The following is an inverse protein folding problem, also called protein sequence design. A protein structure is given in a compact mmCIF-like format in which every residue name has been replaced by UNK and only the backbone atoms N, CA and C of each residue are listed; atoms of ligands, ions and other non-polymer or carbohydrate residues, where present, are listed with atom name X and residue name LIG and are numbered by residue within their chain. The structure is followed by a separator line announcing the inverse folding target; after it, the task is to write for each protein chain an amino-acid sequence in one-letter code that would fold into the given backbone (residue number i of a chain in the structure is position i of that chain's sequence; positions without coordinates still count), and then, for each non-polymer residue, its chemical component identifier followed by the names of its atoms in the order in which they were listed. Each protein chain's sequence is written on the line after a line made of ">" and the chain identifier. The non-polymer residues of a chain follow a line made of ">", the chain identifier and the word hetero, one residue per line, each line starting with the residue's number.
data_IF_158348006611
#
_entry.id   IF_158348006611
#
_cell.length_a   1.000
_cell.length_b   1.000
_cell.length_c   1.000
_cell.angle_alpha   90.00
_cell.angle_beta   90.00
_cell.angle_gamma   90.00
#
_symmetry.space_group_name_H-M   'P 1'
#
loop_
_entity.id
_entity.type
_entity.pdbx_description
1 polymer ?
#
# COMPACT_ATOMS: atom_id res chain seq x y z
N UNK A 1 -16.63 17.22 -13.87
CA UNK A 1 -15.74 18.17 -13.61
C UNK A 1 -13.96 17.80 -13.77
N UNK A 2 -13.42 18.14 -14.43
CA UNK A 2 -11.93 17.99 -13.78
C UNK A 2 -11.48 18.92 -12.86
N UNK A 3 -10.45 18.74 -11.62
CA UNK A 3 -10.22 18.97 -10.46
C UNK A 3 -8.85 19.99 -11.58
N UNK A 4 -9.01 21.23 -10.81
CA UNK A 4 -8.05 22.10 -11.34
C UNK A 4 -6.97 21.53 -10.38
N UNK A 5 -5.61 22.08 -11.69
CA UNK A 5 -4.45 22.05 -11.28
C UNK A 5 -3.72 22.13 -9.63
N UNK A 6 -3.12 21.55 -8.94
CA UNK A 6 -2.76 21.79 -7.74
C UNK A 6 -1.86 23.71 -7.47
N UNK A 7 -1.95 24.36 -6.93
CA UNK A 7 -1.11 25.69 -6.89
C UNK A 7 -0.37 26.34 -5.73
N UNK A 8 -0.21 24.96 -4.74
CA UNK A 8 -0.21 25.00 -3.32
C UNK A 8 1.09 24.38 -3.66
N UNK A 9 1.82 25.10 -2.86
CA UNK A 9 3.40 24.85 -2.31
C UNK A 9 3.47 24.22 -1.07
N UNK A 10 4.46 23.47 -0.55
CA UNK A 10 4.89 23.18 0.63
C UNK A 10 6.61 23.18 0.36
N UNK A 11 7.08 23.31 1.48
CA UNK A 11 8.68 23.58 1.09
C UNK A 11 9.11 21.99 1.25
N UNK A 12 10.65 21.76 0.68
CA UNK A 12 10.77 20.13 0.89
C UNK A 12 9.77 19.26 1.05
N UNK A 13 8.28 19.52 0.19
CA UNK A 13 7.44 18.53 -0.11
C UNK A 13 7.40 18.39 -1.60
N UNK A 14 6.65 17.37 -2.13
CA UNK A 14 5.96 17.58 -3.45
C UNK A 14 4.54 16.72 -3.34
N UNK A 15 3.92 17.64 -4.42
CA UNK A 15 2.50 17.30 -4.39
C UNK A 15 2.18 16.41 -4.90
N UNK A 16 1.17 15.00 -4.12
CA UNK A 16 1.43 13.90 -4.45
C UNK A 16 -0.58 13.53 -5.18
N UNK A 17 -1.39 14.42 -4.80
CA UNK A 17 -2.46 14.09 -4.89
C UNK A 17 -3.86 14.41 -3.60
N UNK A 18 -5.27 14.27 -4.15
CA UNK A 18 -5.82 14.52 -3.31
C UNK A 18 -6.38 13.49 -2.43
N UNK A 19 -6.78 13.55 -0.93
CA UNK A 19 -7.55 12.76 -0.10
C UNK A 19 -9.50 13.17 -0.20
N UNK A 20 -10.20 12.14 0.53
CA UNK A 20 -11.67 12.69 0.34
C UNK A 20 -11.44 13.03 2.18
N UNK A 21 -10.84 12.79 2.90
CA UNK A 21 -10.26 13.25 4.54
C UNK A 21 -9.08 13.36 4.56
N UNK A 22 -8.65 14.40 5.63
CA UNK A 22 -7.47 14.33 6.00
C UNK A 22 -6.90 13.69 6.71
N UNK A 23 -5.84 13.28 6.44
CA UNK A 23 -4.49 12.03 6.08
C UNK A 23 -5.13 10.85 5.69
N UNK A 24 -5.68 10.91 4.67
CA UNK A 24 -7.12 10.15 3.57
C UNK A 24 -5.95 9.35 3.46
N UNK A 25 -6.27 8.26 1.81
CA UNK A 25 -5.14 8.17 1.18
C UNK A 25 -5.69 8.76 0.00
N UNK A 26 -4.64 9.06 -1.15
CA UNK A 26 -5.04 9.47 -2.91
C UNK A 26 -6.31 8.77 -3.22
N UNK A 27 -6.92 9.92 -3.41
CA UNK A 27 -8.20 8.91 -4.10
C UNK A 27 -8.61 10.22 -5.61
N UNK A 28 -7.51 10.64 -5.70
CA UNK A 28 -7.79 11.41 -7.16
C UNK A 28 -6.42 11.79 -7.12
N UNK A 29 -5.72 12.01 -8.55
CA UNK A 29 -4.54 12.71 -9.14
C UNK A 29 -4.85 14.04 -9.48
N UNK A 30 -3.92 14.77 -9.86
CA UNK A 30 -3.90 16.15 -10.10
C UNK A 30 -4.88 16.23 -11.23
N UNK A 31 -5.38 17.23 -11.86
CA UNK A 31 -6.36 17.20 -12.83
C UNK A 31 -6.88 16.21 -13.01
N UNK A 32 -7.52 15.48 -12.25
CA UNK A 32 -7.96 14.28 -12.93
C UNK A 32 -9.85 14.80 -12.97
N UNK A 33 -10.78 13.62 -13.57
CA UNK A 33 -11.45 13.78 -13.37
C UNK A 33 -12.37 13.96 -12.17
N UNK A 34 -13.82 14.07 -11.71
CA UNK A 34 -14.20 14.49 -10.53
C UNK A 34 -15.63 14.34 -10.68
N UNK A 35 -16.49 13.37 -10.53
CA UNK A 35 -18.07 13.37 -10.87
C UNK A 35 -18.66 14.53 -9.58
N UNK A 36 -19.15 15.36 -9.31
CA UNK A 36 -20.33 16.08 -8.83
C UNK A 36 -21.13 15.31 -8.58
N UNK A 37 -21.15 15.24 -6.85
CA UNK A 37 -22.14 15.00 -6.03
C UNK A 37 -23.41 15.75 -5.91
N UNK A 38 -24.28 15.67 -5.18
CA UNK A 38 -24.98 17.01 -4.29
C UNK A 38 -24.39 17.39 -3.06
N UNK A 39 -23.68 17.17 -2.59
CA UNK A 39 -22.78 17.36 -1.48
C UNK A 39 -21.84 18.34 -1.73
N UNK A 40 -21.35 19.26 -0.99
CA UNK A 40 -20.13 19.83 -0.27
C UNK A 40 -19.30 19.15 -0.46
N UNK A 41 -18.01 19.26 -1.04
CA UNK A 41 -17.14 18.21 -1.01
C UNK A 41 -15.94 18.51 -0.39
N UNK A 42 -15.07 18.52 0.32
CA UNK A 42 -13.64 19.36 0.67
C UNK A 42 -13.08 18.00 0.25
N UNK A 43 -11.88 18.22 -0.34
CA UNK A 43 -10.03 17.40 -0.97
C UNK A 43 -9.61 18.26 -0.06
N UNK A 44 -8.04 17.32 0.72
CA UNK A 44 -7.26 17.65 1.17
C UNK A 44 -5.80 17.35 0.20
N UNK A 45 -4.97 17.98 0.33
CA UNK A 45 -3.87 17.99 -0.26
C UNK A 45 -2.72 16.85 0.03
N UNK A 46 -2.24 15.98 -0.45
CA UNK A 46 -1.33 15.31 -0.12
C UNK A 46 -0.03 15.51 -0.20
N UNK A 47 0.94 15.49 0.68
CA UNK A 47 2.32 16.02 0.21
C UNK A 47 3.02 14.61 0.64
N UNK A 48 3.80 14.26 -0.46
CA UNK A 48 5.07 13.45 -0.46
C UNK A 48 6.37 13.81 -0.29
N UNK A 49 7.55 13.21 0.53
CA UNK A 49 8.49 13.13 0.24
C UNK A 49 9.14 12.28 -0.62
N UNK A 50 9.65 13.20 -1.38
CA UNK A 50 11.11 12.41 -2.63
C UNK A 50 11.87 11.80 -1.48
N UNK A 51 12.35 9.96 -1.85
CA UNK A 51 13.59 10.01 -1.64
C UNK A 51 13.85 8.76 -2.16
N UNK A 52 15.56 8.61 -2.08
CA UNK A 52 16.56 7.53 -2.27
C UNK A 52 16.63 6.64 -1.34
N UNK A 53 17.38 5.55 -1.54
CA UNK A 53 17.40 4.29 -0.35
C UNK A 53 18.60 5.09 -0.14
N UNK A 54 19.73 5.61 0.03
CA UNK A 54 21.29 6.44 0.23
C UNK A 54 20.27 7.23 1.47
N UNK A 55 19.39 8.22 1.15
CA UNK A 55 18.64 9.41 2.11
C UNK A 55 17.56 8.79 3.08
N UNK A 56 16.95 7.70 2.45
CA UNK A 56 15.33 7.78 2.97
C UNK A 56 15.42 7.46 4.78
N UNK A 57 16.69 6.58 5.14
CA UNK A 57 16.56 6.65 6.68
C UNK A 57 16.83 8.15 7.53
N UNK A 58 17.58 9.11 6.74
CA UNK A 58 17.94 10.38 6.89
C UNK A 58 16.63 11.10 7.09
N UNK A 59 16.35 11.70 6.09
CA UNK A 59 14.98 11.77 5.77
C UNK A 59 13.47 11.54 6.44
N UNK A 60 13.35 10.37 6.84
CA UNK A 60 12.24 9.62 7.62
C UNK A 60 12.51 9.97 8.85
N UNK A 61 13.76 9.96 9.69
CA UNK A 61 14.30 10.52 10.74
C UNK A 61 13.61 11.80 11.42
N UNK A 62 13.83 12.29 10.04
CA UNK A 62 13.88 13.97 10.50
C UNK A 62 11.91 14.38 10.57
N UNK A 63 10.94 13.65 9.95
CA UNK A 63 9.93 13.77 10.32
C UNK A 63 8.98 14.05 11.85
N UNK A 64 8.33 14.78 11.60
CA UNK A 64 7.57 15.10 13.03
C UNK A 64 6.71 14.17 13.16
N UNK A 65 6.46 13.91 14.58
CA UNK A 65 5.33 13.15 15.54
C UNK A 65 3.80 13.66 14.96
N UNK A 66 2.94 12.60 15.21
CA UNK A 66 1.81 12.96 15.23
C UNK A 66 1.02 13.10 16.48
N UNK A 67 0.13 13.59 16.84
CA UNK A 67 -0.54 13.49 18.24
C UNK A 67 -2.25 12.48 17.74
N UNK A 68 -2.70 12.57 18.93
CA UNK A 68 -3.73 11.77 18.69
C UNK A 68 -5.02 12.87 18.03
N UNK A 69 -4.60 14.02 18.97
CA UNK A 69 -5.65 15.44 17.90
C UNK A 69 -5.49 15.83 16.37
N UNK A 70 -4.13 15.17 16.08
CA UNK A 70 -3.34 15.86 14.67
C UNK A 70 -2.79 14.23 14.77
N UNK A 71 -3.09 13.43 14.00
CA UNK A 71 -2.31 12.32 13.08
C UNK A 71 -1.74 12.46 12.18
N UNK A 72 -0.21 12.41 12.55
CA UNK A 72 -0.02 12.37 10.66
C UNK A 72 0.46 11.67 9.74
N UNK A 73 -0.01 12.03 8.39
CA UNK A 73 0.46 10.69 7.38
C UNK A 73 1.30 11.34 6.48
N UNK A 74 2.91 10.55 6.36
CA UNK A 74 3.38 10.55 5.42
C UNK A 74 3.43 10.13 4.21
N UNK A 75 3.28 10.35 3.03
CA UNK A 75 3.63 9.67 2.01
C UNK A 75 5.46 9.69 1.29
N UNK A 76 6.17 8.46 1.17
CA UNK A 76 7.26 8.12 0.92
C UNK A 76 7.24 7.81 -0.07
N UNK A 77 7.84 8.64 -1.45
CA UNK A 77 8.10 7.99 -2.89
C UNK A 77 9.31 7.71 -3.19
N UNK A 78 9.80 6.66 -3.10
CA UNK A 78 11.14 5.91 -3.33
C UNK A 78 11.18 6.32 -4.67
N UNK A 79 12.50 6.58 -5.04
CA UNK A 79 12.88 7.38 -6.56
C UNK A 79 13.79 6.37 -7.41
N UNK A 80 14.29 5.57 -6.65
CA UNK A 80 15.25 4.92 -6.91
C UNK A 80 14.80 3.45 -8.33
N UNK A 81 15.06 3.60 -9.51
CA UNK A 81 14.34 2.53 -10.46
C UNK A 81 15.25 0.57 -9.39
N UNK A 82 16.08 0.94 -9.58
CA UNK A 82 16.97 -0.77 -9.03
C UNK A 82 16.91 -0.29 -7.24
N UNK A 83 16.73 -1.28 -6.16
CA UNK A 83 16.14 -1.41 -5.10
C UNK A 83 17.03 -3.11 -4.85
N UNK A 84 18.26 -3.61 -3.70
CA UNK A 84 18.38 -4.66 -3.71
C UNK A 84 17.31 -4.74 -2.44
N UNK A 85 17.55 -6.61 -1.41
CA UNK A 85 16.66 -6.45 -0.60
C UNK A 85 16.97 -5.47 0.59
N UNK A 86 18.31 -5.40 0.96
CA UNK A 86 18.83 -5.15 1.92
C UNK A 86 18.58 -3.35 1.82
N UNK A 87 18.25 -2.82 1.01
CA UNK A 87 17.89 -1.03 0.92
C UNK A 87 16.13 -1.13 1.22
N UNK A 88 15.64 -1.99 0.75
CA UNK A 88 14.20 -2.27 0.60
C UNK A 88 14.16 -2.54 2.81
N UNK A 89 14.69 -3.25 3.15
CA UNK A 89 14.69 -3.62 4.71
C UNK A 89 14.89 -1.97 5.31
N UNK A 90 15.89 -1.44 4.79
CA UNK A 90 16.65 -0.10 5.87
C UNK A 90 15.42 0.35 5.86
N UNK A 91 14.89 1.20 4.61
CA UNK A 91 13.73 1.98 4.16
C UNK A 91 12.90 1.55 5.26
N UNK A 92 12.28 -0.13 5.47
CA UNK A 92 11.55 -0.74 6.16
C UNK A 92 11.62 -0.02 7.51
N UNK A 93 12.57 -0.22 7.86
CA UNK A 93 12.98 0.06 9.58
C UNK A 93 13.14 1.52 9.92
N UNK A 94 13.62 2.39 8.71
CA UNK A 94 13.32 3.66 8.83
C UNK A 94 11.73 4.15 9.40
N UNK A 95 11.15 3.56 8.55
CA UNK A 95 9.56 3.98 8.52
C UNK A 95 8.94 3.47 10.26
N UNK A 96 8.87 2.17 10.55
CA UNK A 96 8.66 1.28 11.40
C UNK A 96 9.43 2.31 13.00
N UNK A 97 10.95 2.68 12.86
CA UNK A 97 11.71 3.66 13.99
C UNK A 97 10.60 4.91 14.04
N UNK A 98 10.28 5.97 13.09
CA UNK A 98 9.54 6.79 13.28
C UNK A 98 7.94 6.25 13.66
N UNK A 99 7.06 5.56 13.14
CA UNK A 99 5.91 5.32 13.41
C UNK A 99 5.66 5.00 14.87
N UNK A 100 6.95 4.06 15.18
CA UNK A 100 6.90 3.79 16.89
C UNK A 100 7.32 4.35 18.04
N UNK A 101 7.71 5.79 17.70
CA UNK A 101 7.95 6.74 18.53
C UNK A 101 6.82 7.47 19.07
N UNK A 102 6.05 7.79 17.91
CA UNK A 102 4.79 8.46 18.09
C UNK A 102 3.31 8.25 18.94
N UNK A 103 3.67 7.32 19.77
CA UNK A 103 2.61 7.03 20.55
C UNK A 103 1.55 6.66 19.33
N UNK A 104 2.03 5.84 18.22
CA UNK A 104 1.11 5.07 17.30
C UNK A 104 0.24 6.64 16.48
N UNK A 105 0.75 7.45 16.36
CA UNK A 105 -0.19 8.82 15.65
C UNK A 105 0.54 9.05 14.47
N UNK A 106 1.32 8.33 13.78
CA UNK A 106 1.90 8.81 12.90
C UNK A 106 1.93 7.47 11.72
N UNK A 107 1.07 7.56 10.78
CA UNK A 107 1.11 6.75 9.47
C UNK A 107 1.93 6.96 8.43
N UNK A 108 2.15 5.96 7.53
CA UNK A 108 2.59 6.13 6.48
C UNK A 108 1.96 5.59 4.82
N UNK A 109 2.27 6.21 4.09
CA UNK A 109 1.71 5.59 2.60
C UNK A 109 3.63 5.21 1.94
N UNK A 110 3.51 4.44 0.93
CA UNK A 110 4.57 4.08 0.43
C UNK A 110 4.41 4.11 -0.56
N UNK A 111 4.99 4.71 -1.88
CA UNK A 111 5.09 4.36 -3.39
C UNK A 111 6.27 4.07 -3.76
N UNK A 112 6.30 3.04 -4.45
CA UNK A 112 7.33 1.81 -5.03
C UNK A 112 7.07 2.13 -6.66
N UNK A 113 6.13 2.98 -6.78
CA UNK A 113 5.80 2.73 -8.48
C UNK A 113 7.23 3.23 -9.09
N UNK A 114 8.30 3.90 -8.77
CA UNK A 114 9.59 4.28 -9.68
C UNK A 114 10.29 3.11 -9.60
N UNK A 115 10.16 1.75 -9.05
CA UNK A 115 11.06 0.89 -8.53
C UNK A 115 11.07 -0.19 -9.64
N UNK A 116 11.12 -0.13 -10.87
CA UNK A 116 10.74 -0.45 -12.08
C UNK A 116 12.08 -1.91 -12.58
N UNK A 117 12.76 -1.84 -11.63
CA UNK A 117 13.39 -3.13 -11.72
C UNK A 117 13.11 -3.89 -10.22
N UNK A 118 12.65 -4.28 -9.40
CA UNK A 118 12.40 -4.78 -8.59
C UNK A 118 11.24 -5.71 -8.70
N UNK A 119 11.54 -6.69 -8.54
CA UNK A 119 10.70 -7.94 -8.57
C UNK A 119 10.37 -9.30 -7.37
N UNK A 120 10.79 -8.70 -6.26
CA UNK A 120 10.72 -9.25 -5.01
C UNK A 120 10.49 -7.83 -3.86
N UNK A 121 9.54 -7.99 -3.14
CA UNK A 121 9.50 -7.75 -1.74
C UNK A 121 10.09 -8.78 -1.24
N UNK A 122 11.04 -8.21 -0.29
CA UNK A 122 12.04 -9.11 1.22
C UNK A 122 11.30 -9.54 1.79
N UNK A 123 11.48 -11.01 2.43
CA UNK A 123 10.62 -11.22 3.75
C UNK A 123 10.46 -9.87 4.58
N UNK A 124 9.84 -9.60 5.45
CA UNK A 124 9.33 -8.56 6.54
C UNK A 124 10.19 -7.11 6.16
N UNK A 125 9.77 -7.29 5.55
CA UNK A 125 10.66 -5.78 4.94
C UNK A 125 9.73 -4.59 4.82
N UNK A 126 8.66 -4.87 5.14
CA UNK A 126 7.80 -3.48 5.59
C UNK A 126 6.34 -3.99 6.62
N UNK A 127 6.90 -5.28 7.43
CA UNK A 127 5.62 -5.40 8.33
C UNK A 127 6.54 -4.15 9.66
N UNK A 128 5.49 -4.34 10.23
CA UNK A 128 5.00 -3.15 11.77
C UNK A 128 5.00 -1.32 11.01
N UNK A 129 5.55 -1.40 9.85
CA UNK A 129 5.39 0.27 9.39
C UNK A 129 4.33 1.02 9.13
N UNK A 130 3.21 0.27 9.97
CA UNK A 130 2.19 1.32 9.96
C UNK A 130 1.79 2.26 8.65
N UNK A 131 1.54 1.03 7.32
CA UNK A 131 1.22 1.59 6.57
C UNK A 131 -0.24 1.78 5.95
N UNK A 132 -0.99 3.00 5.81
CA UNK A 132 -2.39 3.34 5.38
C UNK A 132 -2.16 2.64 3.60
N UNK A 133 -1.45 3.22 3.45
CA UNK A 133 -1.60 3.14 1.19
C UNK A 133 -0.24 2.27 1.42
N UNK A 134 -0.37 2.25 -0.14
CA UNK A 134 0.78 0.80 -0.68
C UNK A 134 0.55 0.78 -2.45
N UNK A 135 1.67 1.40 -3.04
CA UNK A 135 1.48 1.54 -4.73
C UNK A 135 3.09 0.49 -4.41
N UNK A 136 2.80 -0.29 -5.13
CA UNK A 136 3.74 -1.67 -5.49
C UNK A 136 4.11 -1.42 -7.13
N UNK A 137 5.33 -1.73 -7.48
CA UNK A 137 5.59 -1.66 -8.78
C UNK A 137 5.21 -2.98 -9.40
N UNK A 138 5.20 -2.58 -11.35
CA UNK A 138 4.40 -2.82 -11.97
C UNK A 138 5.43 -4.31 -12.20
N UNK A 139 6.90 -3.89 -12.13
CA UNK A 139 7.47 -5.43 -12.45
C UNK A 139 7.61 -5.92 -10.89
N UNK A 140 7.19 -6.63 -10.13
CA UNK A 140 6.56 -7.11 -8.87
C UNK A 140 6.33 -8.50 -9.38
N UNK A 141 7.00 -9.95 -8.85
CA UNK A 141 6.47 -10.87 -9.16
C UNK A 141 6.40 -11.70 -8.03
N UNK A 142 6.66 -11.45 -6.52
CA UNK A 142 6.95 -11.97 -5.35
C UNK A 142 6.68 -11.11 -4.59
N UNK A 143 6.14 -11.23 -3.11
CA UNK A 143 5.37 -11.07 -2.16
C UNK A 143 6.05 -11.68 -1.09
N UNK A 144 7.59 -11.73 -0.62
CA UNK A 144 7.90 -12.44 0.55
C UNK A 144 7.22 -12.57 1.67
N UNK A 145 7.80 -13.39 2.66
CA UNK A 145 7.28 -14.25 3.74
C UNK A 145 7.20 -12.44 4.80
N UNK A 146 5.71 -12.62 5.45
CA UNK A 146 5.62 -11.67 6.38
C UNK A 146 5.44 -10.04 5.85
N UNK A 147 5.99 -10.03 4.17
CA UNK A 147 6.38 -8.58 3.61
C UNK A 147 5.66 -7.06 4.23
N UNK A 148 4.57 -7.43 4.50
CA UNK A 148 4.01 -6.72 4.69
C UNK A 148 3.16 -6.94 6.24
N UNK A 149 3.04 -7.42 6.77
CA UNK A 149 2.43 -7.93 8.32
C UNK A 149 2.00 -6.73 9.11
N UNK A 150 1.13 -7.02 9.69
CA UNK A 150 0.74 -5.87 11.27
C UNK A 150 0.55 -4.29 10.30
N UNK A 151 0.18 -3.92 9.40
CA UNK A 151 0.13 -2.99 8.63
C UNK A 151 -1.79 -2.29 8.83
N UNK A 152 -1.74 -0.98 8.78
CA UNK A 152 -3.41 -0.79 8.14
C UNK A 152 -4.03 0.14 7.55
N UNK A 153 -3.87 -0.93 5.95
CA UNK A 153 -4.61 -0.45 4.93
C UNK A 153 -5.59 -0.75 5.43
N UNK A 154 -7.17 -0.16 4.65
CA UNK A 154 -8.33 -0.76 4.20
C UNK A 154 -8.63 -1.10 2.89
N UNK A 155 -7.46 -0.87 1.42
CA UNK A 155 -7.63 -1.79 0.68
C UNK A 155 -6.02 -1.65 -0.06
N UNK A 156 -6.05 -2.78 -0.81
CA UNK A 156 -4.61 -3.20 -1.72
C UNK A 156 -5.02 -3.48 -3.17
N UNK A 157 -4.28 -2.66 -4.07
CA UNK A 157 -3.74 -3.19 -5.36
C UNK A 157 -2.73 -3.56 -5.59
N UNK A 158 -2.86 -5.45 -6.01
CA UNK A 158 -1.84 -6.08 -6.22
C UNK A 158 -1.58 -6.34 -7.83
N UNK A 159 -0.50 -5.74 -8.00
CA UNK A 159 0.09 -5.57 -9.76
C UNK A 159 -0.02 -7.05 -10.26
N UNK A 160 0.39 -6.32 -12.03
CA UNK A 160 -0.60 -7.93 -12.52
C UNK A 160 0.65 -8.75 -12.94
N UNK A 161 1.95 -8.51 -12.67
CA UNK A 161 3.11 -9.25 -12.96
C UNK A 161 2.82 -10.52 -11.24
N UNK A 162 2.46 -10.21 -10.51
CA UNK A 162 3.15 -10.61 -9.20
C UNK A 162 1.53 -12.34 -9.19
N UNK A 163 3.35 -13.39 -9.16
CA UNK A 163 2.59 -14.61 -9.14
C UNK A 163 2.53 -15.54 -7.79
N UNK A 164 2.86 -14.55 -6.67
CA UNK A 164 3.15 -15.61 -5.59
C UNK A 164 3.29 -14.51 -4.16
N UNK A 165 2.22 -14.66 -3.24
CA UNK A 165 2.48 -13.75 -1.91
C UNK A 165 2.49 -15.52 -1.06
N UNK A 166 3.90 -14.94 -0.26
CA UNK A 166 4.47 -15.72 0.83
C UNK A 166 3.92 -16.20 1.94
N UNK A 167 4.36 -16.49 3.01
CA UNK A 167 3.45 -16.83 4.21
C UNK A 167 3.15 -15.35 4.97
N UNK A 168 2.28 -15.71 5.16
CA UNK A 168 2.21 -13.99 6.18
C UNK A 168 2.09 -13.00 5.80
N UNK A 169 2.18 -12.62 4.72
CA UNK A 169 2.60 -11.78 3.38
C UNK A 169 1.71 -10.24 3.79
N UNK A 170 0.61 -10.69 4.00
CA UNK A 170 -0.24 -9.35 4.47
C UNK A 170 -1.11 -9.54 6.23
N UNK A 171 -0.33 -10.83 7.04
CA UNK A 171 -0.83 -11.18 8.23
C UNK A 171 -1.34 -10.05 8.85
N UNK A 172 -2.17 -9.93 9.54
CA UNK A 172 -2.74 -8.58 10.35
C UNK A 172 -2.83 -7.47 10.27
N UNK A 173 -3.17 -7.36 9.12
CA UNK A 173 -3.90 -6.45 8.63
C UNK A 173 -5.10 -5.97 8.82
N UNK A 174 -5.31 -5.58 10.08
CA UNK A 174 -7.07 -5.32 10.68
C UNK A 174 -7.28 -4.51 10.32
N UNK A 175 -7.30 -3.56 9.21
CA UNK A 175 -8.33 -3.17 8.62
C UNK A 175 -8.53 -3.08 7.22
N UNK A 176 -7.78 -4.36 6.92
CA UNK A 176 -7.38 -4.87 5.05
C UNK A 176 -9.23 -5.29 4.78
N UNK A 177 -10.60 -5.00 4.03
CA UNK A 177 -11.57 -4.92 4.03
C UNK A 177 -11.65 -5.49 2.26
N UNK A 178 -10.30 -4.68 1.42
CA UNK A 178 -10.60 -4.90 0.12
C UNK A 178 -9.22 -5.24 -0.60
N UNK A 179 -9.57 -6.44 -1.21
CA UNK A 179 -7.95 -6.52 -1.93
C UNK A 179 -8.06 -6.64 -3.67
N UNK A 180 -7.61 -6.33 -4.06
CA UNK A 180 -7.55 -6.61 -5.88
C UNK A 180 -6.54 -7.30 -6.15
N UNK A 181 -6.52 -8.64 -6.97
CA UNK A 181 -5.48 -9.74 -7.11
C UNK A 181 -5.37 -9.80 -8.44
N UNK A 182 -4.10 -9.99 -9.09
CA UNK A 182 -4.22 -10.22 -10.49
C UNK A 182 -4.18 -11.47 -10.55
N UNK A 183 -4.69 -11.90 -12.31
CA UNK A 183 -4.80 -13.06 -12.98
C UNK A 183 -3.57 -13.98 -13.25
N UNK A 184 -2.44 -13.33 -12.87
CA UNK A 184 -1.11 -13.63 -12.90
C UNK A 184 -0.99 -14.42 -11.46
N UNK A 185 -1.88 -14.78 -10.71
CA UNK A 185 -1.08 -15.05 -9.10
C UNK A 185 -1.34 -16.82 -9.22
N UNK A 186 -0.44 -17.38 -8.72
CA UNK A 186 -0.25 -18.94 -8.80
C UNK A 186 -0.49 -19.55 -7.18
N UNK A 187 0.27 -18.74 -6.56
CA UNK A 187 0.06 -19.21 -4.86
C UNK A 187 0.00 -18.22 -4.16
N UNK A 188 -0.61 -18.18 -2.91
CA UNK A 188 -1.01 -17.88 -1.49
C UNK A 188 -0.73 -18.73 -0.55
N UNK A 189 0.74 -18.29 0.03
CA UNK A 189 1.19 -19.20 1.30
C UNK A 189 0.41 -19.29 2.43
N UNK A 190 1.03 -19.68 4.06
CA UNK A 190 -0.16 -20.16 4.72
C UNK A 190 0.17 -18.33 6.09
N UNK A 191 -0.79 -18.57 6.04
CA UNK A 191 -1.73 -17.39 6.50
C UNK A 191 -1.79 -16.02 6.33
N UNK A 192 -1.15 -15.60 5.14
CA UNK A 192 -1.08 -14.51 4.44
C UNK A 192 -2.25 -13.74 4.24
N UNK A 193 -3.43 -13.64 4.93
CA UNK A 193 -4.37 -12.81 5.11
C UNK A 193 -4.80 -13.23 6.27
N UNK A 194 -4.30 -14.21 7.05
CA UNK A 194 -4.55 -14.03 8.61
C UNK A 194 -4.94 -12.81 9.25
N UNK A 195 -5.74 -12.63 10.33
CA UNK A 195 -6.02 -11.62 11.47
C UNK A 195 -6.76 -10.40 10.71
N UNK A 196 -6.78 -10.45 9.33
CA UNK A 196 -7.85 -8.96 8.28
C UNK A 196 -9.16 -9.23 8.31
N UNK A 197 -9.34 -8.06 8.15
CA UNK A 197 -11.21 -8.59 8.04
C UNK A 197 -11.63 -8.34 6.52
N UNK A 198 -11.28 -9.13 5.62
CA UNK A 198 -11.36 -9.09 4.25
C UNK A 198 -12.98 -9.51 4.44
N UNK A 199 -13.88 -8.49 3.43
CA UNK A 199 -14.72 -8.44 2.78
C UNK A 199 -15.18 -8.63 1.26
N UNK A 200 -14.07 -8.28 0.57
CA UNK A 200 -14.08 -8.32 -0.82
C UNK A 200 -12.82 -8.86 -1.43
N UNK A 201 -12.47 -9.40 -2.34
CA UNK A 201 -11.43 -9.70 -3.18
C UNK A 201 -11.82 -9.83 -4.61
N UNK A 202 -11.37 -8.49 -4.93
CA UNK A 202 -11.05 -8.04 -6.77
C UNK A 202 -10.50 -9.19 -7.46
N UNK A 203 -10.63 -10.02 -8.43
CA UNK A 203 -10.03 -10.98 -9.01
C UNK A 203 -9.97 -10.55 -10.44
N UNK A 204 -8.98 -10.39 -10.97
CA UNK A 204 -8.65 -9.85 -12.20
C UNK A 204 -8.76 -10.94 -13.27
N UNK A 205 -8.91 -12.43 -12.90
CA UNK A 205 -9.20 -13.66 -13.36
C UNK A 205 -10.48 -14.13 -13.25
N UNK A 206 -10.73 -15.47 -13.97
CA UNK A 206 -11.89 -15.72 -14.55
C UNK A 206 -12.09 -16.60 -13.11
N UNK A 207 -13.34 -17.32 -12.92
CA UNK A 207 -13.56 -18.27 -11.90
C UNK A 207 -12.72 -19.63 -11.94
N UNK A 208 -12.68 -19.57 -13.24
CA UNK A 208 -11.82 -21.26 -13.32
C UNK A 208 -10.41 -21.01 -12.89
N UNK A 209 -9.89 -19.63 -13.21
CA UNK A 209 -8.66 -19.33 -12.74
C UNK A 209 -8.42 -19.47 -11.15
N UNK A 210 -9.34 -18.78 -10.40
CA UNK A 210 -9.27 -18.55 -8.93
C UNK A 210 -9.36 -19.85 -8.31
N UNK A 211 -9.91 -21.00 -9.31
CA UNK A 211 -10.30 -22.29 -8.54
C UNK A 211 -9.03 -22.91 -8.78
N UNK A 212 -7.77 -22.50 -9.26
CA UNK A 212 -6.54 -23.05 -9.97
C UNK A 212 -5.73 -22.21 -8.66
N UNK A 213 -5.57 -21.67 -7.87
CA UNK A 213 -4.32 -20.83 -7.23
C UNK A 213 -4.31 -21.66 -6.32
N UNK A 214 -3.27 -21.89 -5.65
CA UNK A 214 -2.89 -22.94 -4.68
C UNK A 214 -2.66 -21.83 -3.70
N UNK A 215 -3.47 -21.85 -2.72
CA UNK A 215 -4.13 -21.16 -1.31
C UNK A 215 -3.79 -22.35 -0.23
N UNK A 216 -2.62 -22.07 1.08
CA UNK A 216 -2.30 -22.51 1.82
C UNK A 216 -3.03 -22.50 2.79
N UNK A 217 -3.03 -22.63 4.21
CA UNK A 217 -3.73 -23.47 4.96
C UNK A 217 -4.02 -21.69 6.00
N UNK A 218 -4.63 -21.32 6.76
CA UNK A 218 -5.28 -20.15 8.25
C UNK A 218 -5.40 -19.12 7.23
N UNK A 219 -5.68 -19.24 5.66
CA UNK A 219 -6.45 -18.44 4.61
C UNK A 219 -8.01 -18.32 4.95
N UNK A 220 -8.63 -18.18 5.96
CA UNK A 220 -10.31 -18.85 6.35
C UNK A 220 -10.96 -16.97 5.84
N UNK A 221 -10.04 -15.76 6.06
CA UNK A 221 -10.50 -14.53 5.85
C UNK A 221 -10.48 -14.22 4.41
N UNK A 222 -9.85 -14.97 3.68
CA UNK A 222 -9.62 -14.67 1.83
C UNK A 222 -10.77 -15.26 1.62
N UNK A 223 -10.76 -16.94 1.56
CA UNK A 223 -11.82 -17.63 1.27
C UNK A 223 -13.22 -17.51 1.74
N UNK A 224 -13.20 -16.96 3.05
CA UNK A 224 -14.59 -16.48 2.90
C UNK A 224 -15.33 -15.70 2.79
N UNK A 225 -14.23 -14.01 2.01
CA UNK A 225 -14.71 -13.16 1.64
C UNK A 225 -15.90 -13.34 0.24
N UNK A 226 -16.06 -12.52 -0.44
CA UNK A 226 -17.01 -12.46 -1.62
C UNK A 226 -15.94 -12.26 -2.73
N UNK A 227 -15.48 -12.77 -3.63
CA UNK A 227 -14.46 -13.58 -4.57
C UNK A 227 -15.60 -12.85 -5.56
N UNK A 228 -15.12 -11.93 -6.03
CA UNK A 228 -15.53 -10.96 -7.25
C UNK A 228 -14.64 -11.23 -8.58
N UNK A 229 -15.06 -11.96 -9.60
CA UNK A 229 -14.09 -12.30 -10.92
C UNK A 229 -14.35 -11.67 -11.86
N UNK A 230 -13.77 -11.50 -13.21
CA UNK A 230 -13.65 -10.62 -14.36
C UNK A 230 -15.05 -12.16 -15.14
N UNK A 231 -15.72 -11.61 -15.46
CA UNK A 231 -16.61 -12.21 -16.70
C UNK A 231 -15.60 -12.73 -17.24
N UNK A 232 -15.61 -14.39 -18.03
CA UNK A 232 -15.14 -14.65 -19.31
C UNK A 232 -16.35 -13.43 -20.36
N UNK A 233 -15.42 -13.27 -21.31
CA UNK A 233 -15.89 -12.70 -22.30
C UNK A 233 -15.99 -14.07 -23.35
#
# INVERSE_FOLDING_TARGET
>A
ITLAANTFTREGWTFSGWATSAGGNIAYDDNSGYTIGTADVTLYAVWGKLVTADNAATVIAGLEDGTRENPNVYMIKITDKTLIAEQLKEIGIAIETVANKSNYYTFFSLDLSSATEVTEIPEEAFSTCRLRGLILPDSLETIGTGAFGYNKFEEIVIPDNVKTIEDGGFEYCSNLKTITLPASLVSIGASAFAGTVLKTVNYKGTQAQWAQIKIDDYNDKLTGAKIICTTAL
#
